data_IF_603597336448
#
_entry.id   IF_603597336448
#
_cell.length_a   1.000
_cell.length_b   1.000
_cell.length_c   1.000
_cell.angle_alpha   90.00
_cell.angle_beta   90.00
_cell.angle_gamma   90.00
#
_symmetry.space_group_name_H-M   'P 1'
#
loop_
_entity.id
_entity.type
_entity.pdbx_description
1 polymer ?
#
# COMPACT_ATOMS: atom_id res chain seq x y z
N UNK A 1 -22.63 18.26 11.67
CA UNK A 1 -22.68 19.17 10.19
C UNK A 1 -21.40 19.65 9.99
N UNK A 2 -20.93 20.39 10.57
CA UNK A 2 -19.49 21.42 10.41
C UNK A 2 -18.10 20.60 10.41
N UNK A 3 -18.24 19.66 11.34
CA UNK A 3 -16.57 18.85 11.75
C UNK A 3 -16.81 17.62 10.37
N UNK A 4 -18.05 16.82 9.69
CA UNK A 4 -17.85 16.12 8.81
C UNK A 4 -17.59 16.79 7.50
N UNK A 5 -17.63 18.42 7.27
CA UNK A 5 -17.42 18.91 5.73
C UNK A 5 -15.87 19.28 6.11
N UNK A 6 -15.16 19.30 7.21
CA UNK A 6 -13.93 19.67 7.43
C UNK A 6 -13.52 18.22 7.23
N UNK A 7 -13.53 16.94 7.68
CA UNK A 7 -13.30 16.11 7.50
C UNK A 7 -13.02 15.53 5.89
N UNK A 8 -14.15 15.34 5.47
CA UNK A 8 -13.80 15.08 3.76
C UNK A 8 -12.90 16.07 3.20
N UNK A 9 -13.39 17.31 3.75
CA UNK A 9 -12.63 18.20 2.55
C UNK A 9 -10.88 18.08 3.05
N UNK A 10 -10.28 17.24 3.63
CA UNK A 10 -9.22 16.70 4.42
C UNK A 10 -8.77 15.35 3.09
N UNK A 11 -9.87 14.84 3.44
CA UNK A 11 -9.58 13.10 2.54
C UNK A 11 -9.91 13.50 1.05
N UNK A 12 -11.02 14.28 1.02
CA UNK A 12 -11.27 14.40 -0.88
C UNK A 12 -11.22 15.89 -0.99
N UNK A 13 -10.37 16.91 -0.83
CA UNK A 13 -9.82 18.22 -1.20
C UNK A 13 -10.22 18.60 -2.48
N UNK A 14 -11.17 20.21 -2.43
CA UNK A 14 -11.80 20.57 -3.57
C UNK A 14 -10.61 20.97 -4.42
N UNK A 15 -9.51 21.18 -3.95
CA UNK A 15 -8.02 21.35 -4.35
C UNK A 15 -7.36 20.80 -4.22
N UNK A 16 -6.50 20.18 -4.96
CA UNK A 16 -5.80 19.21 -5.19
C UNK A 16 -4.23 20.27 -5.60
N UNK A 17 -3.40 20.31 -4.37
CA UNK A 17 -1.74 20.99 -4.17
C UNK A 17 -0.86 19.98 -3.56
N UNK A 18 0.42 20.20 -3.02
CA UNK A 18 1.25 19.91 -2.49
C UNK A 18 1.41 19.79 -1.03
N UNK A 19 0.32 21.11 -0.62
CA UNK A 19 0.56 20.99 0.97
C UNK A 19 0.15 19.66 1.68
N UNK A 20 0.49 19.81 2.22
CA UNK A 20 0.48 18.88 3.69
C UNK A 20 0.43 18.98 4.95
N UNK A 21 -0.75 19.10 5.70
CA UNK A 21 -1.24 19.66 6.93
C UNK A 21 -1.18 18.64 7.98
N UNK A 22 -0.68 17.35 7.34
CA UNK A 22 -1.28 15.94 8.40
C UNK A 22 0.71 15.80 9.17
N UNK A 23 0.41 15.11 10.29
CA UNK A 23 1.72 14.45 10.91
C UNK A 23 2.77 13.98 9.99
N UNK A 24 3.97 14.78 10.46
CA UNK A 24 5.17 13.96 9.62
C UNK A 24 5.33 12.78 9.42
N UNK A 25 5.36 11.83 10.77
CA UNK A 25 5.55 10.17 10.50
C UNK A 25 4.46 9.48 9.40
N UNK A 26 3.06 10.25 9.22
CA UNK A 26 2.29 9.52 8.49
C UNK A 26 2.95 9.94 7.26
N UNK A 27 3.34 11.29 6.67
CA UNK A 27 3.91 11.50 5.35
C UNK A 27 5.24 10.64 5.12
N UNK A 28 6.27 10.10 5.93
CA UNK A 28 7.55 9.28 6.05
C UNK A 28 6.85 7.58 5.75
N UNK A 29 5.47 7.52 6.31
CA UNK A 29 5.32 5.99 6.19
C UNK A 29 4.90 6.12 4.72
N UNK A 30 3.85 7.16 4.43
CA UNK A 30 3.36 6.81 2.87
C UNK A 30 4.56 6.74 2.10
N UNK A 31 5.97 7.25 2.41
CA UNK A 31 7.51 7.77 1.19
C UNK A 31 7.49 5.64 0.98
N UNK A 32 7.56 5.05 2.62
CA UNK A 32 8.10 3.80 2.79
C UNK A 32 7.16 2.79 2.15
N UNK A 33 6.00 3.08 2.41
CA UNK A 33 4.83 2.01 1.01
C UNK A 33 5.08 2.32 -0.09
N UNK A 34 4.81 3.74 -0.49
CA UNK A 34 5.35 3.84 -2.07
C UNK A 34 6.68 3.23 -2.11
N UNK A 35 7.35 3.12 -1.84
CA UNK A 35 8.65 2.58 -3.00
C UNK A 35 8.72 0.98 -2.01
N UNK A 36 8.15 0.44 -1.07
CA UNK A 36 7.48 -0.93 -1.41
C UNK A 36 7.04 -1.20 -1.51
N UNK A 37 5.98 -1.07 -2.27
CA UNK A 37 5.26 -1.73 -3.20
C UNK A 37 5.84 -1.32 -4.78
N UNK A 38 6.32 -0.50 -5.22
CA UNK A 38 6.87 -0.35 -5.96
C UNK A 38 8.29 -1.21 -6.78
N UNK A 39 8.85 -1.25 -5.59
CA UNK A 39 10.25 -2.71 -5.36
C UNK A 39 9.26 -4.43 -5.66
N UNK A 40 8.30 -4.43 -4.66
CA UNK A 40 7.81 -5.52 -4.52
C UNK A 40 7.21 -5.99 -6.21
N UNK A 41 6.33 -4.65 -6.82
CA UNK A 41 6.02 -4.98 -8.25
C UNK A 41 7.48 -5.42 -9.16
N UNK A 42 8.31 -5.04 -9.06
CA UNK A 42 9.50 -5.36 -9.85
C UNK A 42 10.14 -6.45 -9.84
N UNK A 43 10.00 -7.15 -8.03
CA UNK A 43 9.91 -8.44 -7.79
C UNK A 43 9.03 -9.46 -8.96
N UNK A 44 8.03 -9.00 -8.71
CA UNK A 44 6.63 -9.96 -9.65
C UNK A 44 6.98 -9.70 -10.95
N UNK A 45 7.46 -8.48 -11.49
CA UNK A 45 7.24 -8.21 -13.21
C UNK A 45 9.03 -9.29 -13.44
N UNK A 46 9.77 -8.92 -13.08
CA UNK A 46 10.98 -9.09 -13.37
C UNK A 46 11.91 -10.65 -12.84
N UNK A 47 11.79 -11.68 -11.30
CA UNK A 47 12.04 -12.25 -11.31
C UNK A 47 11.48 -13.41 -12.06
N UNK A 48 12.35 -14.55 -11.99
CA UNK A 48 12.05 -16.10 -12.87
C UNK A 48 10.90 -16.59 -12.48
N UNK A 49 10.83 -16.58 -11.13
CA UNK A 49 8.93 -17.22 -10.36
C UNK A 49 8.49 -16.30 -10.10
N UNK A 50 8.39 -14.98 -10.69
CA UNK A 50 7.26 -13.94 -9.72
C UNK A 50 7.35 -13.41 -8.52
N UNK A 51 8.55 -14.11 -7.98
CA UNK A 51 8.00 -14.42 -6.80
C UNK A 51 7.19 -15.14 -6.09
N UNK A 52 6.46 -16.07 -6.40
CA UNK A 52 5.60 -17.24 -6.14
C UNK A 52 6.09 -17.99 -5.76
N UNK A 53 7.20 -18.73 -5.82
CA UNK A 53 8.05 -19.82 -4.78
C UNK A 53 8.85 -19.04 -3.74
N UNK A 54 10.03 -18.10 -4.55
CA UNK A 54 10.77 -17.52 -3.49
C UNK A 54 10.49 -16.85 -2.17
N UNK A 55 9.11 -16.24 -2.16
CA UNK A 55 8.77 -14.97 -1.63
C UNK A 55 7.12 -15.48 -1.05
N UNK A 56 6.28 -15.64 -2.27
CA UNK A 56 4.90 -16.13 -1.79
C UNK A 56 5.31 -18.09 -0.90
N UNK A 57 6.23 -18.87 -0.87
CA UNK A 57 6.62 -19.88 -0.58
C UNK A 57 5.21 -20.77 -2.02
N UNK A 58 4.54 -20.38 -2.79
CA UNK A 58 3.91 -21.39 -3.37
C UNK A 58 4.85 -23.03 -3.76
N UNK A 59 4.44 -23.95 -3.52
CA UNK A 59 5.37 -25.33 -4.20
C UNK A 59 4.81 -25.53 -5.80
N UNK A 60 5.56 -24.20 -6.79
CA UNK A 60 5.63 -24.30 -8.20
C UNK A 60 6.33 -25.74 -8.39
N UNK A 61 6.98 -26.22 -7.58
CA UNK A 61 7.55 -27.79 -8.48
C UNK A 61 6.54 -28.93 -8.11
N UNK A 62 5.53 -28.56 -7.46
CA UNK A 62 4.90 -29.48 -7.45
C UNK A 62 3.26 -29.19 -8.84
N UNK A 63 3.52 -28.43 -8.98
CA UNK A 63 2.55 -28.00 -10.81
C UNK A 63 3.38 -28.67 -11.39
N UNK A 64 2.39 -28.94 -13.15
CA UNK A 64 2.54 -29.25 -13.98
C UNK A 64 3.24 -27.93 -14.34
N UNK A 65 4.13 -28.06 -15.68
CA UNK A 65 5.02 -27.00 -16.30
C UNK A 65 4.40 -26.12 -16.65
N UNK A 66 3.24 -26.14 -17.53
CA UNK A 66 2.38 -25.09 -17.59
C UNK A 66 1.45 -24.34 -16.22
N UNK A 67 1.09 -25.19 -15.37
CA UNK A 67 0.40 -25.20 -14.44
C UNK A 67 1.74 -23.57 -13.71
N UNK A 68 2.95 -24.01 -13.54
CA UNK A 68 4.22 -23.40 -12.80
C UNK A 68 3.99 -21.94 -13.88
N UNK A 69 3.87 -22.53 -15.08
CA UNK A 69 4.27 -21.07 -15.96
C UNK A 69 2.98 -19.84 -15.76
N UNK A 70 1.57 -20.72 -15.78
CA UNK A 70 0.42 -19.96 -15.57
C UNK A 70 0.13 -19.26 -14.51
N UNK A 71 0.49 -19.64 -13.22
CA UNK A 71 0.87 -19.07 -11.73
C UNK A 71 2.24 -17.53 -12.12
N UNK A 72 3.27 -17.84 -12.50
CA UNK A 72 4.76 -17.03 -12.67
C UNK A 72 3.48 -15.73 -13.37
N UNK A 73 2.98 -15.95 -14.74
CA UNK A 73 3.02 -15.18 -15.46
C UNK A 73 1.12 -14.34 -14.74
N UNK A 74 0.40 -14.67 -13.88
CA UNK A 74 -0.33 -14.08 -12.97
C UNK A 74 0.33 -13.18 -11.86
N UNK A 75 1.39 -13.65 -11.24
CA UNK A 75 1.99 -12.83 -10.48
C UNK A 75 2.65 -11.79 -11.38
N UNK A 76 3.35 -12.09 -12.47
CA UNK A 76 3.90 -10.57 -13.13
C UNK A 76 2.58 -9.69 -13.82
N UNK A 77 1.19 -10.35 -14.04
CA UNK A 77 0.42 -9.02 -14.38
C UNK A 77 -0.08 -8.71 -12.80
N UNK A 78 -0.55 -9.06 -11.99
CA UNK A 78 -0.42 -8.23 -10.60
C UNK A 78 0.55 -7.44 -10.56
N UNK A 79 1.80 -7.90 -10.91
CA UNK A 79 2.88 -6.90 -10.65
C UNK A 79 3.15 -5.94 -11.40
N UNK A 80 2.73 -5.87 -12.76
CA UNK A 80 2.14 -4.87 -13.53
C UNK A 80 1.11 -3.65 -13.07
N UNK A 81 0.14 -4.48 -12.27
CA UNK A 81 -1.23 -3.82 -11.81
C UNK A 81 -0.91 -3.04 -10.66
N UNK A 82 0.11 -3.61 -9.78
CA UNK A 82 0.33 -2.85 -8.38
C UNK A 82 1.73 -1.76 -9.00
N UNK A 83 2.51 -1.99 -10.22
CA UNK A 83 3.52 -1.10 -10.03
C UNK A 83 2.62 0.54 -10.29
N UNK A 84 1.41 0.18 -11.67
CA UNK A 84 0.69 1.56 -11.78
C UNK A 84 0.13 1.90 -10.06
N UNK A 85 -0.29 1.27 -9.61
CA UNK A 85 -0.54 1.68 -7.69
C UNK A 85 0.47 2.64 -7.70
N UNK A 86 1.32 1.74 -7.34
CA UNK A 86 2.68 2.35 -6.86
C UNK A 86 3.08 3.96 -7.82
N UNK A 87 2.97 4.12 -9.21
CA UNK A 87 3.23 4.90 -9.72
C UNK A 87 2.22 6.44 -9.60
N UNK A 88 1.17 6.09 -9.17
CA UNK A 88 0.05 6.60 -8.46
C UNK A 88 0.79 7.31 -7.21
N UNK A 89 1.00 6.20 -6.14
CA UNK A 89 1.61 6.81 -4.85
C UNK A 89 2.80 7.42 -4.43
N UNK A 90 3.59 7.28 -5.85
CA UNK A 90 4.44 8.01 -6.18
C UNK A 90 4.07 10.05 -6.40
N UNK A 91 3.29 9.82 -7.64
CA UNK A 91 3.23 11.04 -7.84
C UNK A 91 2.28 11.87 -6.68
N UNK A 92 1.63 10.84 -6.04
CA UNK A 92 1.21 11.96 -4.72
C UNK A 92 1.85 12.33 -3.93
N UNK A 93 2.83 11.66 -3.21
CA UNK A 93 3.97 11.47 -2.91
C UNK A 93 4.78 12.96 -3.23
N UNK A 94 5.07 12.97 -4.46
CA UNK A 94 5.87 14.11 -5.07
C UNK A 94 5.08 15.44 -5.37
N UNK A 95 4.13 15.50 -5.35
CA UNK A 95 3.36 16.44 -6.48
C UNK A 95 1.76 16.89 -5.61
N UNK A 96 1.50 15.73 -5.00
CA UNK A 96 -0.20 16.05 -4.60
C UNK A 96 -0.67 15.25 -3.20
N UNK A 97 0.14 15.67 -2.60
CA UNK A 97 0.65 15.33 -0.93
C UNK A 97 -0.57 15.53 -0.35
N UNK A 98 -2.24 16.53 -0.46
CA UNK A 98 -2.45 16.68 -0.02
C UNK A 98 -3.75 15.49 -0.32
N UNK A 99 -3.60 14.59 -1.41
CA UNK A 99 -4.14 13.21 -1.39
C UNK A 99 -3.89 12.09 -0.26
N UNK A 100 -2.49 12.35 -0.09
CA UNK A 100 -2.61 10.81 0.95
C UNK A 100 -3.50 10.44 1.87
N UNK A 101 -4.02 11.29 2.64
CA UNK A 101 -5.16 10.85 3.31
C UNK A 101 -6.09 9.98 2.41
N UNK A 102 -6.25 10.18 1.17
CA UNK A 102 -7.34 9.30 0.28
C UNK A 102 -6.49 7.71 -0.29
N UNK A 103 -4.90 8.28 -0.35
CA UNK A 103 -4.21 6.55 -0.13
C UNK A 103 -4.15 5.97 0.76
N UNK A 104 -4.29 6.59 1.71
CA UNK A 104 -4.63 5.62 2.95
C UNK A 104 -5.59 4.41 2.89
N UNK A 105 -6.81 5.29 2.59
CA UNK A 105 -7.50 4.40 2.52
C UNK A 105 -7.75 3.33 1.17
N UNK A 106 -7.49 3.70 0.39
CA UNK A 106 -7.24 2.93 -0.76
C UNK A 106 -5.82 1.65 -0.29
N UNK A 107 -5.10 1.77 0.71
CA UNK A 107 -3.95 1.06 1.10
C UNK A 107 -4.82 -0.12 1.81
N UNK A 108 -5.51 0.61 2.87
CA UNK A 108 -6.04 -0.03 3.87
C UNK A 108 -7.58 -1.39 3.43
N UNK A 109 -7.83 -0.74 2.20
CA UNK A 109 -8.91 -1.58 1.44
C UNK A 109 -7.93 -2.40 0.33
N UNK A 110 -6.81 -2.31 0.09
CA UNK A 110 -6.22 -3.38 -0.39
C UNK A 110 -5.84 -4.43 0.20
N UNK A 111 -5.31 -3.86 1.26
CA UNK A 111 -4.72 -4.78 2.67
C UNK A 111 -5.84 -5.70 2.91
N UNK A 112 -7.10 -5.26 3.47
CA UNK A 112 -7.83 -5.75 3.79
C UNK A 112 -8.60 -6.72 3.42
N UNK A 113 -8.84 -6.74 2.03
CA UNK A 113 -9.53 -7.05 0.74
C UNK A 113 -8.36 -8.79 0.45
N UNK A 114 -7.15 -8.65 0.79
CA UNK A 114 -6.34 -9.77 0.86
C UNK A 114 -6.44 -10.71 1.64
N UNK A 115 -6.82 -10.08 3.21
CA UNK A 115 -6.91 -10.79 4.32
C UNK A 115 -8.08 -11.52 4.20
N UNK A 116 -9.27 -10.68 3.49
CA UNK A 116 -10.39 -11.57 3.35
C UNK A 116 -10.50 -12.80 2.53
N UNK A 117 -9.73 -12.72 1.22
CA UNK A 117 -9.29 -13.29 0.40
C UNK A 117 -8.65 -14.70 0.72
N UNK A 118 -7.80 -14.29 1.95
CA UNK A 118 -7.04 -15.22 2.09
C UNK A 118 -7.70 -16.79 2.89
N UNK A 119 -9.11 -15.94 3.50
CA UNK A 119 -10.41 -17.04 3.77
C UNK A 119 -11.00 -17.41 2.99
N UNK A 120 -11.19 -17.19 2.08
CA UNK A 120 -12.19 -17.80 0.80
C UNK A 120 -11.39 -18.70 -0.09
N UNK A 121 -10.60 -18.27 -0.02
CA UNK A 121 -9.18 -18.97 -1.46
C UNK A 121 -7.99 -19.27 -0.88
N UNK A 122 -7.73 -20.10 0.29
CA UNK A 122 -6.50 -20.47 0.84
C UNK A 122 -5.72 -21.17 -0.69
N UNK A 123 -4.31 -20.64 -0.36
CA UNK A 123 -3.32 -21.76 -1.23
C UNK A 123 -1.91 -22.76 -0.24
N UNK A 124 -2.58 -23.82 -0.77
CA UNK A 124 -0.97 -24.66 -0.17
C UNK A 124 0.32 -23.76 -0.04
N UNK A 125 0.80 -23.38 0.98
CA UNK A 125 2.74 -23.03 0.82
C UNK A 125 3.36 -23.98 1.34
N UNK A 126 4.71 -24.16 1.86
CA UNK A 126 5.59 -25.04 1.80
C UNK A 126 6.14 -24.05 3.75
N UNK A 127 5.66 -23.10 3.29
CA UNK A 127 6.29 -22.05 4.54
C UNK A 127 5.32 -20.94 4.68
N UNK A 128 5.33 -20.28 6.38
CA UNK A 128 4.62 -18.67 6.41
C UNK A 128 5.10 -17.56 5.51
N UNK A 129 4.49 -17.62 4.35
CA UNK A 129 5.50 -16.50 3.39
C UNK A 129 5.45 -14.94 4.36
N UNK A 130 6.45 -14.41 4.32
CA UNK A 130 7.10 -12.82 4.79
C UNK A 130 5.74 -12.14 4.78
N UNK A 131 5.11 -12.18 3.26
CA UNK A 131 3.62 -11.09 3.77
C UNK A 131 2.68 -11.25 4.04
N UNK A 132 2.53 -12.48 4.90
CA UNK A 132 1.28 -13.03 6.00
C UNK A 132 1.49 -12.88 7.28
N UNK A 133 2.75 -12.85 7.69
CA UNK A 133 3.16 -12.20 8.80
C UNK A 133 3.17 -10.47 9.03
N UNK A 134 3.46 -9.72 8.04
CA UNK A 134 3.60 -8.19 7.97
C UNK A 134 2.32 -7.65 7.66
N UNK A 135 1.32 -8.44 6.87
CA UNK A 135 0.28 -7.66 6.35
C UNK A 135 -0.83 -7.48 7.71
N UNK A 136 -1.15 -8.57 8.55
CA UNK A 136 -2.14 -8.34 9.57
C UNK A 136 -1.41 -6.83 10.88
N UNK A 137 -0.25 -6.96 10.80
CA UNK A 137 0.51 -5.49 11.44
C UNK A 137 0.42 -4.10 10.35
N UNK A 138 0.08 -4.43 9.32
CA UNK A 138 -0.11 -3.17 8.11
C UNK A 138 -1.17 -2.83 8.21
N UNK A 139 -1.91 -3.95 8.42
CA UNK A 139 -4.03 -3.67 8.53
C UNK A 139 -3.86 -2.75 9.99
N UNK A 140 -3.35 -2.96 11.27
CA UNK A 140 -3.50 -2.38 12.12
C UNK A 140 -2.95 -0.71 11.96
N UNK A 141 -1.73 -1.12 11.17
CA UNK A 141 -0.83 0.81 11.38
C UNK A 141 -1.48 1.93 10.71
N UNK A 142 -1.83 0.73 9.56
CA UNK A 142 -2.35 2.01 8.14
C UNK A 142 -3.79 2.90 9.19
N UNK A 143 -4.88 2.41 9.42
CA UNK A 143 -5.68 3.04 10.20
C UNK A 143 -5.05 4.38 11.24
N UNK A 144 -4.20 3.91 11.75
CA UNK A 144 -3.22 4.62 12.65
C UNK A 144 -2.60 6.13 11.80
N UNK A 145 -1.88 5.54 10.88
CA UNK A 145 -1.13 6.69 10.05
C UNK A 145 -2.45 7.67 9.48
N UNK A 146 -3.40 6.96 8.73
CA UNK A 146 -4.18 7.48 8.29
C UNK A 146 -4.65 9.23 9.25
N UNK A 147 -5.37 8.36 10.43
CA UNK A 147 -5.85 9.31 11.27
C UNK A 147 -4.47 10.50 11.40
N UNK A 148 -3.33 10.00 11.49
CA UNK A 148 -2.47 11.07 11.69
C UNK A 148 -2.36 11.79 10.51
N UNK A 149 -2.38 11.57 9.11
CA UNK A 149 -2.46 12.19 7.97
C UNK A 149 -3.71 13.28 7.95
N UNK A 150 -4.72 13.13 8.73
CA UNK A 150 -5.87 13.92 8.69
C UNK A 150 -5.82 15.19 10.23
N UNK A 151 -5.05 14.61 11.27
CA UNK A 151 -4.88 15.51 11.66
C UNK A 151 -3.73 16.66 11.97
N UNK A 152 -4.31 18.12 12.31
CA UNK A 152 -3.32 19.21 11.81
C UNK A 152 -2.12 19.18 13.21
N UNK A 153 -1.38 19.61 12.55
CA UNK A 153 -0.12 19.25 13.46
C UNK A 153 0.10 20.90 13.61
N UNK A 154 0.24 21.79 14.76
CA UNK A 154 0.30 23.56 14.88
C UNK A 154 1.27 23.14 14.77
N UNK A 155 1.93 23.83 13.50
CA UNK A 155 3.02 24.89 13.70
C UNK A 155 3.70 25.25 14.97
N UNK A 156 3.80 25.53 15.81
CA UNK A 156 4.09 26.66 16.50
C UNK A 156 5.11 27.21 15.87
N UNK A 157 4.57 28.55 15.56
CA UNK A 157 4.57 30.13 15.47
C UNK A 157 5.50 30.50 16.52
N UNK A 158 7.25 30.34 16.43
CA UNK A 158 7.86 31.18 17.31
C UNK A 158 8.26 32.38 16.61
N UNK A 159 7.10 33.10 16.86
CA UNK A 159 7.58 34.80 16.45
C UNK A 159 8.37 35.38 17.85
N UNK A 160 9.37 34.56 18.32
CA UNK A 160 10.80 35.62 18.79
C UNK A 160 10.65 36.60 18.72
N UNK A 161 9.95 37.75 19.21
CA UNK A 161 10.13 39.10 19.17
C UNK A 161 12.00 39.65 19.21
#
# INVERSE_FOLDING_TARGET
>A
MKGDKLVLEKILPSQVDNAYSGHRLSLVFFYFITLLTICRSCVHIFAGDGGAQSIATIPLDAFTQGGAEGVIFLFAQWGIAQLMIGLIYLIVALRYRRLIPLMYIFIFFELGSRIILAFFKSIETVAVAPAALLQPVLVLVVPVMFYLSIRQTKTTNNSGG
#
